data_IF_161744798652
#
_entry.id   IF_161744798652
#
_cell.length_a   1.000
_cell.length_b   1.000
_cell.length_c   1.000
_cell.angle_alpha   90.00
_cell.angle_beta   90.00
_cell.angle_gamma   90.00
#
_symmetry.space_group_name_H-M   'P 1'
#
loop_
_entity.id
_entity.type
_entity.pdbx_description
1 polymer ?
#
# COMPACT_ATOMS: atom_id res chain seq x y z
N UNK A 1 47.19 -7.52 7.15
CA UNK A 1 46.51 -8.28 6.15
C UNK A 1 44.52 -8.80 7.14
N UNK A 2 45.03 -8.59 8.57
CA UNK A 2 43.83 -9.01 9.57
C UNK A 2 42.93 -8.28 10.04
N UNK A 3 43.62 -7.00 9.67
CA UNK A 3 42.26 -5.60 10.30
C UNK A 3 41.45 -5.68 9.16
N UNK A 4 41.78 -5.65 7.89
CA UNK A 4 41.34 -5.37 6.36
C UNK A 4 39.95 -6.42 6.30
N UNK A 5 40.27 -7.65 6.63
CA UNK A 5 39.31 -8.73 7.00
C UNK A 5 38.47 -8.67 8.03
N UNK A 6 38.66 -8.78 8.72
CA UNK A 6 37.56 -7.90 10.21
C UNK A 6 37.09 -7.19 9.72
N UNK A 7 37.52 -5.92 9.12
CA UNK A 7 36.51 -5.00 8.46
C UNK A 7 35.53 -5.18 7.76
N UNK A 8 36.25 -5.49 6.62
CA UNK A 8 35.15 -6.49 5.31
C UNK A 8 33.81 -7.27 6.00
N UNK A 9 34.32 -8.33 6.92
CA UNK A 9 33.22 -9.37 7.61
C UNK A 9 31.96 -8.48 8.90
N UNK A 10 32.32 -7.26 9.42
CA UNK A 10 31.51 -6.11 9.83
C UNK A 10 30.70 -5.41 8.83
N UNK A 11 31.29 -5.04 8.18
CA UNK A 11 30.20 -4.33 6.99
C UNK A 11 29.46 -5.05 6.29
N UNK A 12 29.89 -6.30 5.83
CA UNK A 12 28.97 -7.03 5.43
C UNK A 12 27.66 -7.65 6.18
N UNK A 13 28.18 -7.85 7.35
CA UNK A 13 27.80 -8.43 8.57
C UNK A 13 25.88 -7.00 8.90
N UNK A 14 26.91 -5.86 8.69
CA UNK A 14 25.70 -4.69 8.87
C UNK A 14 24.92 -4.76 7.83
N UNK A 15 25.77 -4.98 6.65
CA UNK A 15 24.46 -4.82 4.89
C UNK A 15 23.44 -5.73 5.19
N UNK A 16 23.58 -6.39 5.74
CA UNK A 16 22.59 -8.42 6.10
C UNK A 16 21.18 -7.56 6.14
N UNK A 17 21.29 -7.18 7.31
CA UNK A 17 20.38 -6.63 8.27
C UNK A 17 19.05 -5.50 8.01
N UNK A 18 19.62 -5.09 6.72
CA UNK A 18 18.42 -4.07 6.28
C UNK A 18 17.04 -4.27 5.85
N UNK A 19 16.82 -5.59 5.53
CA UNK A 19 15.62 -6.41 4.86
C UNK A 19 14.33 -6.59 6.34
N UNK A 20 15.39 -6.90 7.57
CA UNK A 20 14.92 -7.52 8.69
C UNK A 20 14.29 -6.49 9.80
N UNK A 21 14.50 -4.94 9.36
CA UNK A 21 13.82 -4.24 10.56
C UNK A 21 13.00 -4.21 10.46
N UNK A 22 11.81 -3.92 11.08
CA UNK A 22 10.50 -3.44 10.68
C UNK A 22 10.08 -2.43 12.17
N UNK A 23 10.92 -1.24 11.67
CA UNK A 23 10.80 -0.08 12.74
C UNK A 23 9.41 0.38 13.70
N UNK A 24 8.51 0.48 12.09
CA UNK A 24 7.14 1.06 13.15
C UNK A 24 6.40 0.19 13.08
N UNK A 25 6.42 -0.95 12.90
CA UNK A 25 5.85 -2.03 13.52
C UNK A 25 6.33 -2.72 15.18
N UNK A 26 7.75 -2.41 14.97
CA UNK A 26 7.96 -2.45 16.89
C UNK A 26 7.62 -1.23 17.41
N UNK A 27 7.47 -0.50 17.03
CA UNK A 27 6.79 0.95 17.58
C UNK A 27 5.60 0.60 17.79
N UNK A 28 4.44 0.05 16.52
CA UNK A 28 2.89 -0.02 16.99
C UNK A 28 3.35 -0.85 18.21
N UNK A 29 4.11 -1.88 18.06
CA UNK A 29 4.14 -2.74 19.67
C UNK A 29 4.11 -2.32 21.09
N UNK A 30 5.18 -1.48 20.93
CA UNK A 30 5.57 -1.25 22.41
C UNK A 30 4.79 0.03 22.69
N UNK A 31 4.07 1.10 22.00
CA UNK A 31 3.13 2.15 22.30
C UNK A 31 2.50 2.13 20.84
N UNK A 32 0.75 1.62 21.70
CA UNK A 32 -0.09 1.36 20.41
C UNK A 32 -0.82 2.34 20.54
N UNK A 33 -1.62 2.74 19.89
CA UNK A 33 -2.06 4.27 19.07
C UNK A 33 -3.53 4.29 20.28
N UNK A 34 -3.64 5.82 21.18
CA UNK A 34 -5.03 6.12 21.93
C UNK A 34 -5.91 5.72 20.98
N UNK A 35 -6.92 5.10 21.44
CA UNK A 35 -8.68 5.42 20.75
C UNK A 35 -8.44 4.56 19.71
N UNK A 36 -8.17 3.67 19.27
CA UNK A 36 -8.08 2.51 18.13
C UNK A 36 -8.12 1.58 18.65
N UNK A 37 -9.21 0.78 18.06
CA UNK A 37 -9.65 -0.75 18.79
C UNK A 37 -8.20 -1.73 17.91
N UNK A 38 -8.38 -2.85 18.93
CA UNK A 38 -6.92 -3.70 18.24
C UNK A 38 -7.10 -4.09 17.04
N UNK A 39 -8.30 -4.13 17.01
CA UNK A 39 -8.97 -4.96 15.03
C UNK A 39 -9.97 -4.31 14.87
N UNK A 40 -10.20 -3.90 13.44
CA UNK A 40 -11.46 -3.68 12.83
C UNK A 40 -11.34 -3.80 11.55
N UNK A 41 -12.90 -4.35 11.55
CA UNK A 41 -13.39 -5.15 9.95
C UNK A 41 -14.39 -4.28 9.18
N UNK A 42 -13.78 -3.83 7.84
CA UNK A 42 -14.91 -3.42 7.15
C UNK A 42 -15.64 -4.40 6.16
N UNK A 43 -16.87 -5.45 6.79
CA UNK A 43 -17.39 -6.31 6.79
C UNK A 43 -18.03 -6.43 5.05
N UNK A 44 -18.61 -5.03 4.57
CA UNK A 44 -19.25 -4.97 3.18
C UNK A 44 -18.19 -5.00 2.35
N UNK A 45 -16.83 -4.86 2.55
CA UNK A 45 -15.99 -4.68 1.31
C UNK A 45 -16.40 -5.39 -0.24
N UNK A 46 -16.71 -4.91 -0.95
CA UNK A 46 -16.84 -6.04 -2.16
C UNK A 46 -15.51 -6.62 -2.30
N UNK A 47 -15.92 -7.34 -2.85
CA UNK A 47 -14.97 -8.24 -3.32
C UNK A 47 -14.33 -8.68 -4.77
N UNK A 48 -13.62 -8.49 -5.65
CA UNK A 48 -13.45 -8.60 -7.12
C UNK A 48 -12.23 -9.14 -7.16
N UNK A 49 -12.43 -10.39 -7.50
CA UNK A 49 -11.01 -11.57 -7.86
C UNK A 49 -10.54 -10.49 -9.45
N UNK A 50 -9.14 -10.26 -9.19
CA UNK A 50 -8.25 -9.96 -10.05
C UNK A 50 -8.18 -10.87 -11.39
N UNK A 51 -7.79 -10.37 -12.51
CA UNK A 51 -7.29 -10.88 -13.32
C UNK A 51 -6.23 -10.45 -13.81
N UNK A 52 -5.63 -10.97 -15.65
CA UNK A 52 -4.34 -9.99 -16.02
C UNK A 52 -4.85 -8.58 -15.75
N UNK A 53 -3.79 -8.08 -15.62
CA UNK A 53 -3.55 -6.20 -15.68
C UNK A 53 -4.61 -6.03 -14.65
N UNK A 54 -5.29 -6.11 -13.86
CA UNK A 54 -6.04 -5.62 -12.98
C UNK A 54 -5.64 -5.52 -11.21
N UNK A 55 -4.68 -5.48 -10.91
CA UNK A 55 -3.88 -5.25 -9.66
C UNK A 55 -4.09 -3.63 -9.32
N UNK A 56 -4.50 -2.45 -9.78
CA UNK A 56 -4.80 -1.70 -9.46
C UNK A 56 -6.56 -1.10 -10.42
N UNK A 57 -7.00 -1.72 -10.95
CA UNK A 57 -8.07 -1.65 -11.42
C UNK A 57 -9.30 -2.25 -10.52
N UNK A 58 -9.15 -3.45 -10.02
CA UNK A 58 -9.59 -4.37 -8.73
C UNK A 58 -9.53 -3.78 -7.57
N UNK A 59 -8.62 -3.24 -7.21
CA UNK A 59 -8.72 -2.47 -6.12
C UNK A 59 -9.16 -1.03 -6.16
N UNK A 60 -8.79 -0.42 -7.00
CA UNK A 60 -9.65 1.09 -6.90
C UNK A 60 -11.38 0.59 -7.14
N UNK A 61 -11.86 -0.83 -7.79
CA UNK A 61 -13.19 -0.67 -7.93
C UNK A 61 -13.81 -1.42 -6.73
N UNK A 62 -12.90 -2.01 -6.02
CA UNK A 62 -13.26 -2.73 -4.47
C UNK A 62 -13.39 -1.46 -3.36
N UNK A 63 -12.57 0.15 -3.86
CA UNK A 63 -12.71 0.85 -2.54
C UNK A 63 -14.17 1.97 -3.43
N UNK A 64 -14.11 2.29 -4.65
CA UNK A 64 -15.31 2.76 -5.27
C UNK A 64 -16.71 2.43 -4.89
N UNK A 65 -16.78 0.76 -4.97
CA UNK A 65 -17.71 -0.09 -4.69
C UNK A 65 -18.37 0.04 -3.23
N UNK A 66 -17.12 -0.05 -2.27
CA UNK A 66 -17.60 0.60 -0.68
C UNK A 66 -17.87 1.79 -0.22
N UNK A 67 -18.16 2.86 -1.27
CA UNK A 67 -18.51 4.14 -1.06
C UNK A 67 -19.33 4.19 -2.13
N UNK A 68 -20.07 3.24 -2.49
CA UNK A 68 -21.52 2.86 -2.95
C UNK A 68 -21.19 3.73 -4.64
N UNK A 69 -20.38 3.63 -5.34
CA UNK A 69 -19.72 3.77 -6.78
C UNK A 69 -19.98 2.48 -7.29
N UNK A 70 -21.41 2.12 -8.18
CA UNK A 70 -21.14 0.91 -8.88
C UNK A 70 -20.48 1.50 -10.25
N UNK A 71 -19.27 0.48 -9.67
CA UNK A 71 -18.58 -0.13 -10.90
C UNK A 71 -17.54 -1.17 -11.13
N UNK A 72 -17.46 -1.70 -12.02
CA UNK A 72 -16.14 -2.69 -12.03
C UNK A 72 -14.87 -3.05 -12.55
N UNK A 73 -13.92 -4.16 -12.18
CA UNK A 73 -12.37 -3.66 -12.46
C UNK A 73 -12.64 -3.12 -14.25
N UNK A 74 -13.23 -4.31 -15.07
CA UNK A 74 -13.37 -4.07 -16.55
C UNK A 74 -13.21 -2.66 -16.95
N UNK A 75 -14.59 -1.79 -16.36
CA UNK A 75 -14.03 -0.53 -16.55
C UNK A 75 -13.30 0.41 -16.30
N UNK A 76 -12.24 0.12 -15.50
CA UNK A 76 -11.22 0.76 -14.66
C UNK A 76 -10.01 0.46 -15.48
N UNK A 77 -10.33 -0.55 -16.18
CA UNK A 77 -8.63 -1.07 -17.26
C UNK A 77 -8.18 0.41 -18.10
N UNK A 78 -8.52 0.82 -18.73
CA UNK A 78 -8.43 2.04 -19.64
C UNK A 78 -8.35 3.13 -19.12
N UNK A 79 -8.62 2.76 -17.39
CA UNK A 79 -8.19 4.28 -16.92
C UNK A 79 -6.66 4.35 -15.58
N UNK A 80 -6.83 3.13 -15.33
CA UNK A 80 -5.71 3.31 -14.08
C UNK A 80 -4.41 2.02 -14.96
N UNK A 81 -4.55 1.10 -15.90
CA UNK A 81 -2.93 0.51 -16.10
C UNK A 81 -2.72 0.63 -17.48
N UNK A 82 -1.42 1.09 -17.27
CA UNK A 82 -0.24 1.84 -18.11
C UNK A 82 0.23 0.44 -18.91
N UNK A 83 -0.07 0.19 -20.14
CA UNK A 83 0.62 -0.60 -21.35
C UNK A 83 1.99 -0.40 -21.11
N UNK A 84 2.75 0.48 -21.45
CA UNK A 84 4.19 0.65 -21.50
C UNK A 84 4.83 0.29 -20.25
N UNK A 85 4.19 0.46 -19.47
CA UNK A 85 4.84 -0.30 -17.59
C UNK A 85 4.39 -1.52 -17.16
N UNK A 86 3.22 -2.42 -18.17
CA UNK A 86 2.91 -3.39 -17.76
C UNK A 86 2.77 -3.18 -15.99
N UNK A 87 1.59 -2.15 -15.50
CA UNK A 87 1.14 -1.63 -14.44
C UNK A 87 0.71 -1.03 -14.23
N UNK A 88 -0.23 -0.33 -13.06
CA UNK A 88 -0.78 0.49 -12.65
C UNK A 88 -0.24 1.59 -11.84
N UNK A 89 -0.11 3.18 -12.16
CA UNK A 89 0.79 3.95 -11.52
C UNK A 89 -0.14 4.25 -10.51
N UNK A 90 0.22 5.12 -9.07
CA UNK A 90 -0.61 6.10 -8.18
C UNK A 90 -1.09 7.35 -8.73
N UNK A 91 -0.35 7.51 -9.31
CA UNK A 91 -1.22 9.20 -10.05
C UNK A 91 -2.39 8.54 -10.88
N UNK A 92 -2.80 7.49 -11.45
CA UNK A 92 -3.47 7.18 -12.01
C UNK A 92 -4.60 6.81 -12.13
N UNK A 93 -4.29 6.03 -10.41
CA UNK A 93 -5.29 5.67 -9.84
C UNK A 93 -6.30 6.50 -8.46
N UNK A 94 -4.95 7.69 -8.04
CA UNK A 94 -5.85 9.22 -7.66
C UNK A 94 -6.61 9.98 -9.01
N UNK A 95 -6.13 9.87 -9.59
CA UNK A 95 -6.51 10.49 -10.75
C UNK A 95 -8.39 9.96 -11.27
N UNK A 96 -8.08 8.75 -11.66
CA UNK A 96 -9.61 7.92 -11.81
C UNK A 96 -10.38 8.12 -10.62
N UNK A 97 -9.99 7.73 -9.34
CA UNK A 97 -10.84 7.98 -8.29
C UNK A 97 -11.28 9.89 -8.02
N UNK A 98 -10.64 10.56 -8.53
CA UNK A 98 -10.94 12.07 -8.65
C UNK A 98 -12.49 12.35 -9.93
N UNK A 99 -11.92 11.71 -11.12
CA UNK A 99 -13.01 11.44 -11.85
C UNK A 99 -14.09 11.03 -11.63
N UNK A 100 -14.14 9.77 -10.43
CA UNK A 100 -15.37 9.65 -9.88
C UNK A 100 -16.04 10.48 -8.53
N UNK A 101 -15.70 11.95 -8.75
CA UNK A 101 -15.63 12.71 -7.02
C UNK A 101 -15.39 12.28 -6.25
N UNK A 102 -14.67 11.51 -5.74
CA UNK A 102 -13.55 10.92 -4.96
C UNK A 102 -11.98 11.34 -4.44
N UNK A 103 -12.46 12.32 -3.26
CA UNK A 103 -11.09 12.99 -2.49
C UNK A 103 -9.36 12.18 -2.34
N UNK A 104 -9.00 11.63 -3.33
CA UNK A 104 -7.79 10.54 -3.09
C UNK A 104 -6.38 11.47 -2.73
N UNK A 105 -5.79 11.74 -1.71
CA UNK A 105 -4.71 12.25 -1.51
C UNK A 105 -3.87 11.13 -0.70
N UNK A 106 -2.23 10.94 -1.03
CA UNK A 106 -1.30 10.72 -0.24
C UNK A 106 -1.23 10.77 1.03
N UNK A 107 -1.16 10.01 1.77
CA UNK A 107 -0.94 10.29 3.48
C UNK A 107 0.62 9.67 3.28
N UNK A 108 1.08 10.06 4.63
CA UNK A 108 2.51 10.38 5.06
C UNK A 108 2.86 8.89 5.51
N UNK A 109 4.15 8.22 4.99
CA UNK A 109 4.46 7.04 5.10
C UNK A 109 4.70 6.28 6.48
N UNK A 110 4.21 6.84 7.52
CA UNK A 110 4.21 6.61 8.77
C UNK A 110 2.53 5.88 9.06
N UNK A 111 3.14 4.48 9.51
CA UNK A 111 1.62 3.30 10.42
C UNK A 111 0.65 4.32 10.73
N UNK A 112 1.22 4.82 11.90
CA UNK A 112 0.42 5.64 13.02
C UNK A 112 -0.24 6.79 11.97
N UNK A 113 -0.25 7.19 11.17
CA UNK A 113 -0.83 8.20 10.24
C UNK A 113 -1.55 7.55 9.66
N UNK A 114 -1.63 6.40 8.86
CA UNK A 114 -2.42 5.43 8.62
C UNK A 114 -3.47 5.03 8.89
N UNK A 115 -3.42 4.27 10.48
CA UNK A 115 -4.12 3.90 11.14
C UNK A 115 -5.44 4.58 11.48
N UNK A 116 -4.46 5.85 11.74
CA UNK A 116 -5.73 7.07 12.74
C UNK A 116 -7.19 7.69 11.22
N UNK A 117 -7.02 7.39 9.95
CA UNK A 117 -7.89 7.55 9.21
C UNK A 117 -8.49 6.78 9.24
#
# INVERSE_FOLDING_TARGET
MSTRLAAGVLLCGLLLTGCAGTPQTRQLLQSQPDGLPVVHEIVQTPFFPQSRHQCGPAALATVLSSHGINVTPDELIAQVYTPGLTGSMAEEVTATARRYGMLAYPLSPVLDDVLAE
#
